data_IF_491399935131
#
_entry.id   IF_491399935131
#
_cell.length_a   1.000
_cell.length_b   1.000
_cell.length_c   1.000
_cell.angle_alpha   90.00
_cell.angle_beta   90.00
_cell.angle_gamma   90.00
#
_symmetry.space_group_name_H-M   'P 1'
#
loop_
_entity.id
_entity.type
_entity.pdbx_description
1 polymer ?
#
# COMPACT_ATOMS: atom_id res chain seq x y z
N UNK A 1 -26.94 -4.41 -8.07
CA UNK A 1 -27.41 -3.68 -6.23
C UNK A 1 -25.86 -4.41 -5.59
N UNK A 2 -25.81 -5.68 -5.30
CA UNK A 2 -24.79 -5.57 -4.55
C UNK A 2 -23.48 -4.96 -4.58
N UNK A 3 -22.93 -5.34 -5.85
CA UNK A 3 -21.70 -4.66 -6.29
C UNK A 3 -22.01 -2.82 -5.96
N UNK A 4 -22.88 -1.81 -6.51
CA UNK A 4 -23.01 -1.07 -6.48
C UNK A 4 -23.03 -0.32 -4.94
N UNK A 5 -23.89 -0.82 -4.46
CA UNK A 5 -23.70 -0.93 -2.72
C UNK A 5 -21.94 -0.97 -2.28
N UNK A 6 -21.28 -1.75 -2.78
CA UNK A 6 -19.96 -2.26 -2.44
C UNK A 6 -19.03 -1.20 -2.54
N UNK A 7 -19.34 -0.55 -4.14
CA UNK A 7 -18.49 0.33 -4.58
C UNK A 7 -18.73 1.87 -4.07
N UNK A 8 -20.36 2.07 -3.40
CA UNK A 8 -20.77 2.97 -2.41
C UNK A 8 -19.56 3.04 -1.04
N UNK A 9 -19.86 2.05 -1.01
CA UNK A 9 -18.80 1.59 0.55
C UNK A 9 -17.19 2.01 0.51
N UNK A 10 -16.74 1.38 -0.96
CA UNK A 10 -15.59 2.09 -0.47
C UNK A 10 -15.10 3.24 -1.03
N UNK A 11 -16.19 4.23 -1.85
CA UNK A 11 -15.76 5.07 -1.80
C UNK A 11 -16.42 6.39 -0.25
N UNK A 12 -17.05 6.06 -0.28
CA UNK A 12 -17.15 6.51 1.63
C UNK A 12 -16.33 6.32 2.53
N UNK A 13 -15.62 4.81 2.37
CA UNK A 13 -14.07 5.31 3.12
C UNK A 13 -13.33 5.59 2.68
N UNK A 14 -13.04 6.14 1.22
CA UNK A 14 -12.03 6.46 1.44
C UNK A 14 -12.10 8.21 1.70
N UNK A 15 -13.37 8.32 1.32
CA UNK A 15 -13.66 9.65 1.61
C UNK A 15 -13.36 9.74 2.97
N UNK A 16 -13.57 9.11 4.16
CA UNK A 16 -13.29 8.92 5.45
C UNK A 16 -11.55 8.95 5.53
N UNK A 17 -11.15 8.28 5.01
CA UNK A 17 -9.48 7.79 4.89
C UNK A 17 -8.80 9.25 4.88
N UNK A 18 -9.24 10.52 3.52
CA UNK A 18 -8.75 11.38 3.44
C UNK A 18 -8.95 12.59 5.15
N UNK A 19 -10.00 12.18 5.45
CA UNK A 19 -10.03 13.01 6.86
C UNK A 19 -9.38 12.68 7.97
N UNK A 20 -9.38 11.46 8.15
CA UNK A 20 -8.03 10.95 9.13
C UNK A 20 -6.91 10.72 8.93
N UNK A 21 -6.62 11.38 7.39
CA UNK A 21 -5.40 11.74 6.93
C UNK A 21 -4.77 13.02 7.74
N UNK A 22 -5.87 13.88 7.11
CA UNK A 22 -6.07 15.40 7.76
C UNK A 22 -5.79 15.63 9.23
N UNK A 23 -6.51 14.57 10.15
CA UNK A 23 -6.27 14.68 11.22
C UNK A 23 -5.34 14.06 12.14
N UNK A 24 -4.44 13.27 11.62
CA UNK A 24 -3.27 12.81 12.15
C UNK A 24 -1.96 13.81 11.16
N UNK A 25 -1.85 14.24 10.24
CA UNK A 25 -1.70 15.97 9.85
C UNK A 25 -1.26 16.28 11.14
N UNK A 26 -2.17 17.01 12.07
CA UNK A 26 -1.72 18.13 13.09
C UNK A 26 -1.28 17.58 14.34
N UNK A 27 -1.38 16.49 14.35
CA UNK A 27 -0.28 15.69 15.88
C UNK A 27 -0.26 14.10 15.68
N UNK A 28 0.58 13.46 15.16
CA UNK A 28 0.32 12.16 14.53
C UNK A 28 0.81 11.65 15.97
N UNK A 29 1.70 11.82 16.82
CA UNK A 29 1.50 10.66 17.96
C UNK A 29 0.83 10.89 19.08
N UNK A 30 0.10 11.65 19.09
CA UNK A 30 -1.27 11.87 19.73
C UNK A 30 -2.46 11.43 18.98
N UNK A 31 -2.61 11.23 17.74
CA UNK A 31 -3.69 11.43 17.17
C UNK A 31 -3.56 9.62 16.32
N UNK A 32 -2.33 8.94 16.02
CA UNK A 32 -2.20 7.70 15.95
C UNK A 32 -2.89 6.85 16.42
N UNK A 33 -2.98 6.93 18.57
CA UNK A 33 -3.25 6.01 19.60
C UNK A 33 -4.82 6.01 19.15
N UNK A 34 -4.88 7.29 18.86
CA UNK A 34 -6.86 7.35 19.27
C UNK A 34 -7.59 7.07 17.56
N UNK A 35 -7.09 6.95 16.95
CA UNK A 35 -7.47 6.59 15.46
C UNK A 35 -7.65 5.02 15.95
N UNK A 36 -6.64 4.53 16.36
CA UNK A 36 -6.31 2.63 16.41
C UNK A 36 -7.43 2.33 17.31
N UNK A 37 -7.51 3.35 18.23
CA UNK A 37 -8.97 2.45 19.23
C UNK A 37 -9.91 2.41 18.31
N UNK A 38 -10.36 3.77 18.04
CA UNK A 38 -11.03 3.95 17.40
C UNK A 38 -12.08 3.20 15.90
N UNK A 39 -10.55 2.45 15.03
CA UNK A 39 -10.82 1.46 14.68
C UNK A 39 -11.21 0.07 15.08
N UNK A 40 -10.60 0.02 16.44
CA UNK A 40 -10.53 -1.25 16.89
C UNK A 40 -12.09 -1.52 17.41
N UNK A 41 -13.03 -0.88 17.76
CA UNK A 41 -14.55 -0.25 17.90
C UNK A 41 -15.38 -0.24 16.84
N UNK A 42 -15.10 0.05 15.73
CA UNK A 42 -15.54 0.08 14.67
C UNK A 42 -16.00 -1.26 13.81
N UNK A 43 -14.18 -1.49 13.77
CA UNK A 43 -13.61 -2.80 12.74
C UNK A 43 -14.75 -3.97 13.06
N UNK A 44 -15.42 -4.68 11.92
CA UNK A 44 -15.69 -5.88 11.98
C UNK A 44 -14.88 -6.97 12.74
N UNK A 45 -15.27 -7.95 13.38
CA UNK A 45 -14.75 -9.09 14.18
C UNK A 45 -13.39 -9.54 13.18
N UNK A 46 -12.27 -9.68 13.37
CA UNK A 46 -11.21 -10.75 12.78
C UNK A 46 -10.64 -9.48 11.82
N UNK A 47 -11.51 -8.37 11.23
CA UNK A 47 -10.78 -7.58 10.30
C UNK A 47 -9.68 -7.23 10.44
N UNK A 48 -8.17 -8.02 9.46
CA UNK A 48 -7.07 -7.15 9.85
C UNK A 48 -6.37 -7.53 10.91
N UNK A 49 -7.08 -8.49 12.06
CA UNK A 49 -6.36 -8.54 13.62
C UNK A 49 -4.67 -8.09 13.66
N UNK A 50 -4.61 -8.86 12.92
CA UNK A 50 -2.79 -9.40 13.30
C UNK A 50 -2.18 -8.33 13.11
N UNK A 51 -2.29 -7.35 12.12
CA UNK A 51 -2.31 -5.96 11.21
C UNK A 51 -2.33 -4.82 12.69
N UNK A 52 -3.42 -4.59 12.99
CA UNK A 52 -4.16 -4.30 13.64
C UNK A 52 -2.64 -4.26 15.39
N UNK A 53 -2.98 -5.33 15.39
CA UNK A 53 -2.08 -5.79 16.68
C UNK A 53 -0.57 -5.09 16.08
N UNK A 54 -0.20 -5.45 15.13
CA UNK A 54 1.45 -4.64 15.32
C UNK A 54 1.01 -2.89 14.96
N UNK A 55 0.26 -2.65 14.50
CA UNK A 55 0.34 -1.09 14.98
C UNK A 55 0.47 -0.61 16.33
N UNK A 56 -0.47 -1.07 16.99
CA UNK A 56 -1.12 -1.08 18.16
C UNK A 56 0.40 -1.40 19.07
N UNK A 57 1.84 -2.23 18.76
CA UNK A 57 2.62 -3.04 19.60
C UNK A 57 4.09 -1.87 18.90
N UNK A 58 3.69 -1.46 17.76
CA UNK A 58 4.73 -0.48 17.32
C UNK A 58 4.78 0.46 18.08
N UNK A 59 3.50 1.20 18.14
CA UNK A 59 3.27 2.75 18.38
C UNK A 59 3.45 2.78 20.43
N UNK A 60 3.23 1.43 20.93
CA UNK A 60 3.21 1.07 22.66
C UNK A 60 4.72 1.00 22.90
N UNK A 61 5.46 0.11 21.76
CA UNK A 61 6.92 0.31 22.38
C UNK A 61 7.98 0.94 21.71
N UNK A 62 7.41 2.08 20.97
CA UNK A 62 7.94 3.01 20.27
C UNK A 62 9.56 2.33 19.65
N UNK A 63 9.10 0.93 18.89
CA UNK A 63 10.33 0.27 18.25
C UNK A 63 11.12 1.02 16.84
N UNK A 64 11.39 0.39 16.04
CA UNK A 64 11.59 0.56 14.82
C UNK A 64 10.58 1.27 13.86
N UNK A 65 9.66 0.43 13.86
CA UNK A 65 8.58 0.54 13.07
C UNK A 65 7.65 2.02 13.54
N UNK A 66 7.64 2.36 14.55
CA UNK A 66 7.20 3.60 15.49
C UNK A 66 7.73 4.78 14.67
N UNK A 67 9.33 4.61 14.64
CA UNK A 67 10.58 6.31 13.86
C UNK A 67 10.39 6.30 12.65
N UNK A 68 9.80 4.38 11.91
CA UNK A 68 10.01 4.56 10.16
C UNK A 68 8.16 5.41 10.07
N UNK A 69 7.19 5.53 11.03
CA UNK A 69 5.87 5.50 11.13
C UNK A 69 5.78 7.09 10.99
N UNK A 70 6.87 7.57 12.44
CA UNK A 70 7.06 9.09 12.23
C UNK A 70 7.62 9.91 11.25
N UNK A 71 8.47 9.35 10.55
CA UNK A 71 9.27 9.10 9.67
C UNK A 71 8.58 9.69 8.53
N UNK A 72 7.43 9.25 7.66
CA UNK A 72 6.44 9.87 6.92
C UNK A 72 5.99 11.63 7.34
N UNK A 73 5.93 11.70 9.06
CA UNK A 73 5.53 13.40 8.62
C UNK A 73 6.95 14.46 8.82
N UNK A 74 8.11 13.49 8.59
CA UNK A 74 9.54 14.21 7.78
C UNK A 74 9.32 14.20 6.56
N UNK A 75 8.88 13.82 6.04
CA UNK A 75 9.04 14.08 4.28
C UNK A 75 7.86 15.10 3.85
N UNK A 76 8.42 15.35 3.14
CA UNK A 76 7.06 16.84 1.62
C UNK A 76 5.77 16.48 2.12
N UNK A 77 5.23 17.49 2.66
CA UNK A 77 3.69 17.37 2.80
C UNK A 77 3.20 16.73 1.29
N UNK A 78 3.46 17.52 0.29
CA UNK A 78 2.97 16.97 -1.74
C UNK A 78 3.24 15.74 -1.21
N UNK A 79 4.61 15.41 -1.27
CA UNK A 79 5.26 13.56 -1.02
C UNK A 79 4.07 12.61 -0.26
N UNK A 80 4.08 12.99 0.90
CA UNK A 80 3.00 12.35 1.51
C UNK A 80 2.01 12.62 1.55
N UNK A 81 1.26 13.24 1.27
CA UNK A 81 -0.22 13.14 0.71
C UNK A 81 -0.46 12.19 -0.45
N UNK A 82 0.47 12.84 -1.39
CA UNK A 82 0.62 11.50 -2.56
C UNK A 82 0.71 10.14 -2.33
N UNK A 83 1.78 9.79 -1.62
CA UNK A 83 1.78 8.44 -1.57
C UNK A 83 0.85 8.00 -0.65
N UNK A 84 0.27 9.04 0.30
CA UNK A 84 -1.06 8.11 0.87
C UNK A 84 -2.22 7.64 -0.06
N UNK A 85 -2.38 9.02 -1.04
CA UNK A 85 -3.59 8.71 -1.81
C UNK A 85 -3.46 7.62 -2.93
N UNK A 86 -2.01 7.52 -3.45
CA UNK A 86 -1.95 6.46 -4.44
C UNK A 86 -1.93 5.02 -3.49
N UNK A 87 -1.13 4.55 -2.85
CA UNK A 87 -0.68 3.64 -2.03
C UNK A 87 -1.63 3.27 -0.97
N UNK A 88 -2.57 4.15 -0.16
CA UNK A 88 -3.59 3.54 0.44
C UNK A 88 -4.67 3.32 -0.03
N UNK A 89 -5.09 4.90 -0.75
CA UNK A 89 -6.67 4.80 -1.09
C UNK A 89 -6.32 3.72 -2.21
N UNK A 90 -6.20 4.51 -3.10
CA UNK A 90 -5.83 3.95 -5.00
C UNK A 90 -5.50 2.66 -4.79
N UNK A 91 -4.33 2.28 -4.37
CA UNK A 91 -4.26 0.68 -4.61
C UNK A 91 -4.51 -0.18 -3.44
N UNK A 92 -4.49 0.04 -2.23
CA UNK A 92 -4.85 -0.91 -1.33
C UNK A 92 -6.40 -1.13 -1.08
N UNK A 93 -7.00 -0.15 -1.05
CA UNK A 93 -8.38 0.25 -0.77
C UNK A 93 -9.29 -0.38 -2.09
N UNK A 94 -9.08 0.61 -3.24
CA UNK A 94 -9.85 0.16 -4.39
C UNK A 94 -9.35 -0.21 -5.24
N UNK A 95 -8.08 -0.51 -5.67
CA UNK A 95 -7.51 -1.21 -6.24
C UNK A 95 -7.37 -2.79 -5.44
N UNK A 96 -7.58 -3.44 -4.47
CA UNK A 96 -7.81 -4.44 -3.73
C UNK A 96 -9.40 -5.13 -3.87
N UNK A 97 -10.77 -4.17 -4.39
CA UNK A 97 -11.70 -4.16 -4.56
C UNK A 97 -12.17 -4.69 -6.14
N UNK A 98 -11.18 -4.22 -6.53
CA UNK A 98 -11.01 -4.40 -8.25
C UNK A 98 -10.55 -5.08 -8.58
N UNK A 99 -9.79 -5.97 -8.02
CA UNK A 99 -8.43 -6.64 -7.85
C UNK A 99 -9.49 -8.59 -7.25
N UNK A 100 -10.30 -8.43 -6.47
CA UNK A 100 -11.04 -9.38 -5.79
C UNK A 100 -12.22 -9.52 -6.92
N UNK A 101 -13.07 -8.62 -7.82
CA UNK A 101 -14.23 -8.80 -8.94
C UNK A 101 -13.36 -9.07 -9.53
N UNK A 102 -12.21 -8.62 -10.73
CA UNK A 102 -11.66 -9.36 -11.48
C UNK A 102 -10.87 -10.80 -11.09
N UNK A 103 -10.42 -11.33 -10.10
CA UNK A 103 -10.24 -12.70 -9.64
C UNK A 103 -11.52 -13.54 -9.99
N UNK A 104 -12.80 -12.74 -9.15
CA UNK A 104 -13.93 -13.94 -9.51
C UNK A 104 -14.04 -13.64 -10.91
N UNK A 105 -14.16 -12.94 -11.42
CA UNK A 105 -14.61 -12.86 -12.99
C UNK A 105 -14.15 -13.76 -14.15
N UNK A 106 -12.40 -13.47 -13.71
CA UNK A 106 -11.86 -14.77 -14.76
C UNK A 106 -11.33 -15.87 -13.99
N UNK A 107 -11.69 -15.96 -13.26
CA UNK A 107 -11.54 -17.16 -12.06
C UNK A 107 -9.73 -17.50 -12.38
N UNK A 108 -8.84 -16.42 -11.74
CA UNK A 108 -7.61 -16.36 -11.44
C UNK A 108 -7.15 -15.55 -10.71
N UNK A 109 -5.88 -15.74 -10.14
CA UNK A 109 -5.22 -14.64 -8.66
C UNK A 109 -5.16 -13.13 -10.12
N UNK A 110 -5.35 -11.90 -9.32
CA UNK A 110 -4.86 -10.62 -9.86
C UNK A 110 -3.42 -10.17 -9.28
N UNK A 111 -2.58 -10.07 -9.71
CA UNK A 111 -1.62 -8.89 -9.21
C UNK A 111 -1.62 -7.62 -8.76
N UNK A 112 -1.32 -8.01 -6.96
CA UNK A 112 -1.20 -6.14 -6.57
C UNK A 112 -0.43 -5.37 -7.19
N UNK A 113 0.89 -6.18 -7.12
CA UNK A 113 1.89 -5.36 -8.00
C UNK A 113 2.73 -5.89 -9.01
N UNK A 114 2.76 -5.47 -10.10
CA UNK A 114 3.93 -6.07 -11.47
C UNK A 114 5.11 -5.74 -10.77
N UNK A 115 6.31 -6.84 -10.52
CA UNK A 115 7.63 -5.94 -10.90
C UNK A 115 8.34 -6.62 -12.38
N UNK A 116 8.77 -5.54 -13.10
CA UNK A 116 8.96 -5.77 -14.46
C UNK A 116 10.35 -4.90 -14.66
N UNK A 117 11.08 -6.11 -14.92
CA UNK A 117 12.65 -5.89 -15.32
C UNK A 117 13.14 -5.79 -16.84
N UNK A 118 12.72 -4.09 -17.28
CA UNK A 118 12.84 -4.13 -18.57
C UNK A 118 14.55 -4.45 -19.35
N UNK A 119 15.18 -4.60 -18.83
CA UNK A 119 16.70 -5.15 -18.92
C UNK A 119 17.53 -5.67 -17.52
N UNK A 120 18.40 -6.95 -17.85
CA UNK A 120 19.30 -7.41 -17.00
C UNK A 120 20.95 -6.56 -16.83
N UNK A 121 20.33 -5.67 -17.64
CA UNK A 121 22.12 -4.75 -18.15
C UNK A 121 22.23 -3.81 -16.50
N UNK A 122 23.16 -4.39 -16.25
CA UNK A 122 23.77 -3.88 -14.99
C UNK A 122 25.38 -3.73 -15.24
N UNK A 123 26.13 -2.28 -15.31
CA UNK A 123 27.57 -2.04 -15.70
C UNK A 123 28.08 -2.56 -14.33
N UNK A 124 27.59 -2.47 -12.94
CA UNK A 124 28.07 -2.80 -11.61
C UNK A 124 28.67 -4.51 -11.01
N UNK A 125 29.05 -4.46 -9.98
CA UNK A 125 29.77 -6.04 -10.12
C UNK A 125 29.28 -6.56 -8.27
N UNK A 126 27.96 -6.05 -7.85
CA UNK A 126 27.95 -5.94 -6.72
C UNK A 126 27.79 -7.70 -6.14
N UNK A 127 28.15 -7.87 -4.83
CA UNK A 127 27.88 -9.74 -4.69
C UNK A 127 26.77 -9.74 -4.07
N UNK A 128 25.86 -10.87 -4.55
CA UNK A 128 24.79 -11.16 -4.45
C UNK A 128 23.84 -10.46 -5.19
N UNK A 129 24.19 -9.90 -6.07
CA UNK A 129 22.96 -9.40 -6.70
C UNK A 129 22.63 -10.10 -7.99
N UNK A 130 21.18 -10.58 -8.20
CA UNK A 130 20.43 -11.29 -8.78
C UNK A 130 20.94 -11.03 -10.41
N UNK A 131 20.49 -9.94 -10.91
CA UNK A 131 20.76 -8.82 -12.52
C UNK A 131 22.20 -9.28 -12.90
N UNK A 132 23.49 -9.96 -11.67
CA UNK A 132 24.87 -9.87 -12.20
C UNK A 132 24.70 -11.60 -12.73
N UNK A 133 23.89 -12.66 -12.23
CA UNK A 133 23.60 -14.23 -13.04
C UNK A 133 23.45 -13.90 -14.23
N UNK A 134 22.52 -13.20 -14.60
CA UNK A 134 21.73 -13.03 -15.91
C UNK A 134 22.46 -12.94 -16.87
N UNK A 135 23.90 -12.04 -16.73
CA UNK A 135 24.45 -11.36 -17.97
C UNK A 135 23.66 -10.29 -18.27
N UNK A 136 24.54 -9.18 -19.23
CA UNK A 136 24.22 -8.14 -19.44
C UNK A 136 23.31 -7.65 -20.96
N UNK A 137 22.68 -8.71 -21.51
CA UNK A 137 22.37 -8.92 -22.57
C UNK A 137 21.05 -9.02 -22.40
N UNK A 138 20.12 -9.30 -22.34
CA UNK A 138 18.32 -9.33 -22.07
C UNK A 138 18.16 -7.75 -21.97
N UNK A 139 17.32 -7.54 -23.13
CA UNK A 139 16.75 -6.26 -22.93
C UNK A 139 15.43 -6.55 -23.39
N UNK A 140 14.35 -6.02 -23.00
CA UNK A 140 12.79 -5.74 -23.78
C UNK A 140 12.63 -4.85 -24.66
N UNK A 141 12.56 -4.84 -26.03
CA UNK A 141 12.30 -3.83 -27.15
C UNK A 141 10.99 -3.01 -26.79
N UNK A 142 10.62 -2.03 -26.57
CA UNK A 142 9.43 -1.31 -26.39
C UNK A 142 7.98 -2.22 -26.86
N UNK A 143 8.62 -2.50 -28.33
CA UNK A 143 7.32 -3.40 -28.63
C UNK A 143 7.07 -4.32 -27.51
N UNK A 144 8.24 -5.31 -26.87
CA UNK A 144 7.86 -6.53 -26.58
C UNK A 144 7.38 -6.09 -25.13
N UNK A 145 7.77 -4.97 -24.92
CA UNK A 145 6.61 -4.45 -23.43
C UNK A 145 5.44 -4.15 -23.44
N UNK A 146 5.42 -3.15 -24.58
CA UNK A 146 3.89 -2.84 -25.09
C UNK A 146 2.86 -4.16 -25.13
N UNK A 147 3.38 -5.32 -25.85
CA UNK A 147 2.83 -6.49 -25.67
C UNK A 147 2.48 -7.46 -24.47
N UNK A 148 2.63 -6.92 -23.54
CA UNK A 148 3.10 -7.62 -22.24
C UNK A 148 1.18 -7.07 -21.46
#
# INVERSE_FOLDING_TARGET
>A
MKKLVEKAKVTAMAASLSKAWEYLGKDPETNIPKLLDMVDRVAPEGWYESQRKAFHHAIEEKNNWYELIMKVWELDEGVRNTFFKNFIVNASLVGSARQEEMAEKENCNIPWAILLDPTSACNMHCTGCWAAEYGNRLNLTFEELDSI
#
